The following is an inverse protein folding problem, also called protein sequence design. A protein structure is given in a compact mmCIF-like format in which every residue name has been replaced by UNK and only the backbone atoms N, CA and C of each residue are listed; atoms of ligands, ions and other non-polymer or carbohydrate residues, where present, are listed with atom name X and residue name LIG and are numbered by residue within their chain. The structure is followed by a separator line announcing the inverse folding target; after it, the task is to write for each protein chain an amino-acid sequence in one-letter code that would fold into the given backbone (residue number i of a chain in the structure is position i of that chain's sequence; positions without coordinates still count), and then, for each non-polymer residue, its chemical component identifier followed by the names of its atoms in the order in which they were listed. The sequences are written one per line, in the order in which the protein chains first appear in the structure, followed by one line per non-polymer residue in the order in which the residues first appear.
data_IF_190205224240
#
_entry.id   IF_190205224240
#
_cell.length_a   1.000
_cell.length_b   1.000
_cell.length_c   1.000
_cell.angle_alpha   90.00
_cell.angle_beta   90.00
_cell.angle_gamma   90.00
#
_symmetry.space_group_name_H-M   'P 1'
#
loop_
_entity.id
_entity.type
_entity.pdbx_description
1 polymer ?
#
# COMPACT_ATOMS: atom_id res chain seq x y z
N UNK A 1 -16.00 41.31 14.81
CA UNK A 1 -15.02 42.26 15.20
C UNK A 1 -14.02 41.27 16.21
N UNK A 2 -13.32 40.25 15.02
CA UNK A 2 -12.58 39.50 15.78
C UNK A 2 -11.20 38.94 15.10
N UNK A 3 -10.81 40.05 14.23
CA UNK A 3 -10.17 39.57 13.62
C UNK A 3 -8.41 40.68 13.00
N UNK A 4 -8.28 41.91 13.93
CA UNK A 4 -7.56 42.91 14.03
C UNK A 4 -6.74 42.73 15.09
N UNK A 5 -6.96 42.04 15.90
CA UNK A 5 -5.56 42.02 17.47
C UNK A 5 -4.61 40.97 17.38
N UNK A 6 -4.95 39.75 16.08
CA UNK A 6 -4.27 39.35 15.53
C UNK A 6 -2.21 39.76 15.53
N UNK A 7 -2.84 41.12 14.42
CA UNK A 7 -1.79 41.52 13.69
C UNK A 7 -0.70 42.45 14.11
N UNK A 8 -1.40 42.75 15.36
CA UNK A 8 0.31 43.83 16.17
C UNK A 8 0.51 43.23 17.38
N UNK A 9 0.76 41.80 17.43
CA UNK A 9 1.24 40.57 17.75
C UNK A 9 2.64 39.93 17.57
N UNK A 10 2.92 40.64 16.31
CA UNK A 10 3.72 39.74 15.32
C UNK A 10 4.98 41.25 15.12
N UNK A 11 4.90 42.27 15.45
CA UNK A 11 5.70 43.20 15.48
C UNK A 11 7.07 43.72 16.47
N UNK A 12 7.13 42.43 17.11
CA UNK A 12 8.23 42.35 18.33
C UNK A 12 9.31 41.61 18.38
N UNK A 13 9.17 40.69 16.80
CA UNK A 13 10.17 40.17 17.03
C UNK A 13 10.99 40.43 15.76
N UNK A 14 11.96 41.05 15.87
CA UNK A 14 12.85 40.98 14.71
C UNK A 14 13.64 39.67 14.46
N UNK A 15 13.23 39.42 13.74
CA UNK A 15 14.07 37.74 12.51
C UNK A 15 14.38 38.45 11.73
N UNK A 16 15.74 38.18 11.32
CA UNK A 16 16.25 38.39 10.85
C UNK A 16 16.30 37.67 9.42
N UNK A 17 16.40 38.26 8.47
CA UNK A 17 15.32 37.81 7.06
C UNK A 17 15.89 35.93 6.24
N UNK A 18 16.65 35.73 6.79
CA UNK A 18 17.33 34.00 6.75
C UNK A 18 15.94 33.32 7.13
N UNK A 19 15.58 33.53 8.06
CA UNK A 19 14.61 32.92 9.21
C UNK A 19 13.56 32.66 8.24
N UNK A 20 12.92 33.65 7.45
CA UNK A 20 11.85 33.70 6.34
C UNK A 20 11.86 32.60 5.17
N UNK A 21 13.35 32.49 4.76
CA UNK A 21 13.77 31.42 3.73
C UNK A 21 13.56 29.75 4.33
N UNK A 22 14.29 30.10 5.27
CA UNK A 22 14.41 28.38 5.76
C UNK A 22 13.39 27.84 5.68
N UNK A 23 11.74 28.94 6.30
CA UNK A 23 10.57 28.26 6.16
C UNK A 23 9.95 28.08 5.13
N UNK A 24 9.77 29.11 4.34
CA UNK A 24 9.73 28.90 2.89
C UNK A 24 10.28 27.73 1.71
N UNK A 25 11.11 27.53 1.86
CA UNK A 25 11.99 26.21 1.45
C UNK A 25 11.72 24.62 2.13
N UNK A 26 10.96 25.11 3.46
CA UNK A 26 10.91 23.49 4.20
C UNK A 26 8.87 23.76 3.90
N UNK A 27 8.43 24.52 3.58
CA UNK A 27 6.79 24.56 3.09
C UNK A 27 6.53 23.97 1.55
N UNK A 28 7.93 24.10 1.06
CA UNK A 28 7.67 23.82 -0.52
C UNK A 28 7.93 22.28 -1.03
N UNK A 29 9.00 21.66 0.41
CA UNK A 29 9.40 20.32 0.01
C UNK A 29 7.83 19.16 0.52
N UNK A 30 6.19 20.20 1.20
CA UNK A 30 5.61 18.80 1.41
C UNK A 30 4.66 18.88 0.45
N UNK A 31 4.60 19.64 -0.85
CA UNK A 31 3.77 19.14 -1.64
C UNK A 31 4.15 18.88 -2.88
N UNK A 32 5.36 18.03 -2.61
CA UNK A 32 6.27 17.15 -3.49
C UNK A 32 5.99 15.67 -2.84
N UNK A 33 5.19 15.00 -3.24
CA UNK A 33 5.24 13.38 -2.71
C UNK A 33 5.19 12.62 -4.24
N UNK A 34 6.75 12.63 -4.11
CA UNK A 34 6.86 11.44 -5.22
C UNK A 34 6.36 10.00 -4.89
N UNK A 35 5.40 9.28 -5.48
CA UNK A 35 4.36 8.82 -5.44
C UNK A 35 5.83 6.87 -5.93
N UNK A 36 6.30 7.03 -5.66
CA UNK A 36 7.47 5.80 -5.39
C UNK A 36 7.32 5.02 -4.40
N UNK A 37 6.44 3.96 -4.35
CA UNK A 37 6.16 3.30 -3.10
C UNK A 37 7.63 2.03 -4.05
N UNK A 38 8.90 2.91 -2.95
CA UNK A 38 9.73 1.68 -2.60
C UNK A 38 9.34 1.04 -1.65
N UNK A 39 9.48 -0.45 -1.17
CA UNK A 39 9.19 -1.15 -0.37
C UNK A 39 10.52 -1.11 0.11
N UNK A 40 10.93 -0.15 1.01
CA UNK A 40 12.30 -0.98 1.97
C UNK A 40 12.19 -1.31 3.07
N UNK A 41 12.23 -2.28 3.36
CA UNK A 41 12.20 -3.16 4.48
C UNK A 41 13.09 -2.70 5.62
N UNK A 42 12.62 -1.47 6.22
CA UNK A 42 12.63 -1.34 7.70
C UNK A 42 12.34 -2.36 8.94
N UNK A 43 13.56 -3.42 8.94
CA UNK A 43 13.33 -4.34 10.25
C UNK A 43 13.20 -3.38 11.39
N UNK A 44 12.05 -2.87 11.97
CA UNK A 44 12.13 -2.23 13.78
C UNK A 44 10.66 -2.76 14.04
N UNK A 45 10.61 -3.84 14.73
CA UNK A 45 9.20 -4.40 15.16
C UNK A 45 7.69 -4.35 14.34
N UNK A 46 8.13 -4.97 13.44
CA UNK A 46 7.13 -4.99 12.22
C UNK A 46 5.92 -5.98 12.65
N UNK A 47 4.66 -5.70 12.93
CA UNK A 47 3.86 -7.02 13.22
C UNK A 47 4.27 -7.90 12.25
N UNK A 48 4.11 -9.68 12.81
CA UNK A 48 3.90 -10.66 12.10
C UNK A 48 2.94 -10.05 10.90
N UNK A 49 3.04 -10.25 9.78
CA UNK A 49 2.26 -10.19 8.51
C UNK A 49 2.94 -11.52 7.81
N UNK A 50 1.37 -12.00 6.73
CA UNK A 50 1.99 -13.31 5.71
C UNK A 50 0.63 -12.46 4.52
N UNK A 51 1.77 -13.06 3.46
CA UNK A 51 0.94 -13.16 2.32
C UNK A 51 0.41 -14.40 1.84
N UNK A 52 -1.50 -13.57 1.26
CA UNK A 52 -2.04 -14.48 0.74
C UNK A 52 -2.29 -14.15 -0.42
N UNK A 53 -2.38 -15.78 -1.70
CA UNK A 53 -2.56 -15.77 -2.73
C UNK A 53 -4.08 -15.86 -2.52
N UNK A 54 -4.85 -14.80 -3.56
CA UNK A 54 -6.06 -14.85 -4.20
C UNK A 54 -6.39 -15.20 -5.72
N UNK A 55 -7.13 -16.28 -5.86
CA UNK A 55 -7.48 -16.54 -7.34
C UNK A 55 -8.93 -16.86 -7.67
N UNK A 56 -9.03 -16.95 -8.92
CA UNK A 56 -10.21 -16.90 -9.53
C UNK A 56 -11.22 -15.50 -9.55
N UNK A 57 -10.49 -14.71 -8.77
CA UNK A 57 -11.05 -13.15 -8.75
C UNK A 57 -11.39 -12.52 -10.28
N UNK A 58 -12.83 -11.69 -10.55
CA UNK A 58 -13.54 -11.59 -11.22
C UNK A 58 -12.77 -10.28 -12.27
N UNK A 59 -12.51 -10.09 -13.44
CA UNK A 59 -11.66 -9.34 -14.36
C UNK A 59 -12.13 -7.86 -13.97
N UNK A 60 -12.93 -7.57 -13.72
CA UNK A 60 -13.76 -6.34 -12.97
C UNK A 60 -13.19 -6.02 -11.40
N UNK A 61 -12.98 -6.96 -10.94
CA UNK A 61 -12.45 -6.60 -9.42
C UNK A 61 -11.39 -5.77 -9.43
N UNK A 62 -11.21 -4.86 -8.66
CA UNK A 62 -10.31 -3.55 -8.34
C UNK A 62 -10.09 -3.95 -7.20
N UNK A 63 -8.32 -3.10 -6.53
CA UNK A 63 -7.74 -3.43 -5.48
C UNK A 63 -8.49 -2.91 -4.51
N UNK A 64 -9.18 -1.79 -4.24
CA UNK A 64 -10.09 -1.32 -3.60
C UNK A 64 -11.44 -2.21 -3.25
N UNK A 65 -11.72 -2.73 -3.90
CA UNK A 65 -12.86 -3.71 -3.74
C UNK A 65 -12.36 -5.48 -2.98
N UNK A 66 -10.88 -5.80 -3.65
CA UNK A 66 -10.44 -6.56 -2.61
C UNK A 66 -9.96 -6.99 -1.04
N UNK A 67 -9.26 -5.15 -1.03
CA UNK A 67 -8.89 -4.68 0.31
C UNK A 67 -10.33 -4.65 1.06
N UNK A 68 -11.32 -3.87 0.97
CA UNK A 68 -12.66 -3.93 1.21
C UNK A 68 -13.24 -5.15 1.54
N UNK A 69 -13.06 -6.51 0.83
CA UNK A 69 -13.45 -7.45 1.31
C UNK A 69 -13.06 -8.14 2.61
N UNK A 70 -11.34 -8.22 1.90
CA UNK A 70 -10.78 -8.84 3.19
C UNK A 70 -10.31 -8.08 4.64
N UNK A 71 -10.54 -6.65 4.54
CA UNK A 71 -10.93 -5.93 5.50
C UNK A 71 -11.83 -6.01 6.63
N UNK A 72 -12.78 -7.06 6.21
CA UNK A 72 -13.99 -7.49 6.93
C UNK A 72 -13.02 -8.44 7.99
N UNK A 73 -12.35 -9.21 7.51
CA UNK A 73 -11.94 -10.79 8.51
C UNK A 73 -10.73 -10.65 8.74
N UNK A 74 -10.19 -9.54 8.33
CA UNK A 74 -8.62 -9.17 8.99
C UNK A 74 -7.96 -8.01 8.42
N UNK A 75 -6.84 -7.39 9.48
CA UNK A 75 -6.50 -6.00 9.01
C UNK A 75 -5.16 -6.53 8.05
N UNK A 76 -5.23 -5.02 6.72
CA UNK A 76 -4.94 -5.39 5.41
C UNK A 76 -3.69 -4.73 5.35
N UNK A 77 -2.39 -5.20 4.97
CA UNK A 77 -1.74 -4.26 4.62
C UNK A 77 -1.66 -3.69 3.84
N UNK A 78 -1.44 -4.58 2.43
CA UNK A 78 -1.48 -4.21 1.22
C UNK A 78 -2.25 -5.39 0.28
N UNK A 79 -2.18 -4.44 -0.93
CA UNK A 79 -2.89 -5.50 -2.05
C UNK A 79 -2.30 -5.21 -3.46
N UNK A 80 -1.93 -6.65 -4.34
CA UNK A 80 -1.16 -6.23 -5.39
C UNK A 80 -1.99 -7.27 -6.45
N UNK A 81 -2.71 -6.50 -7.46
CA UNK A 81 -3.82 -7.30 -8.63
C UNK A 81 -2.61 -7.74 -9.61
N UNK A 82 -2.50 -9.23 -10.11
CA UNK A 82 -1.48 -9.20 -11.16
C UNK A 82 -2.44 -8.92 -12.71
N UNK A 83 -2.01 -8.46 -13.19
CA UNK A 83 -2.36 -8.00 -15.05
C UNK A 83 -1.01 -8.48 -16.12
N UNK A 84 -1.67 -8.80 -17.07
CA UNK A 84 -0.81 -9.20 -18.22
C UNK A 84 -0.11 -8.58 -18.88
N UNK A 85 1.48 -8.39 -18.41
CA UNK A 85 2.48 -7.21 -18.84
C UNK A 85 2.30 -7.07 -20.76
N UNK A 86 1.57 -8.20 -20.97
CA UNK A 86 1.65 -7.74 -23.13
C UNK A 86 0.03 -7.24 -23.24
N UNK A 87 -1.27 -7.53 -22.88
CA UNK A 87 -2.63 -7.13 -22.84
C UNK A 87 -2.88 -6.18 -22.13
N UNK A 88 -2.23 -5.63 -20.86
CA UNK A 88 -3.04 -5.42 -19.44
C UNK A 88 -4.47 -5.51 -19.41
N UNK A 89 -4.40 -6.89 -19.32
CA UNK A 89 -5.49 -7.69 -19.03
C UNK A 89 -5.24 -8.13 -17.28
N UNK A 90 -6.20 -8.54 -16.43
CA UNK A 90 -6.63 -8.85 -15.38
C UNK A 90 -6.43 -9.94 -15.86
N UNK A 91 -5.54 -10.71 -15.03
CA UNK A 91 -5.36 -12.57 -14.92
C UNK A 91 -6.21 -13.23 -14.33
N UNK A 92 -6.88 -12.01 -13.09
CA UNK A 92 -8.12 -12.77 -12.52
C UNK A 92 -7.32 -13.69 -10.54
N UNK A 93 -6.02 -12.85 -10.35
CA UNK A 93 -5.51 -13.28 -9.15
C UNK A 93 -4.69 -12.49 -8.73
N UNK A 94 -4.48 -12.54 -7.58
CA UNK A 94 -3.83 -11.36 -6.46
C UNK A 94 -3.09 -12.00 -5.61
N UNK A 95 -2.68 -11.14 -4.62
CA UNK A 95 -1.77 -10.91 -3.47
C UNK A 95 -2.21 -10.11 -2.43
N UNK A 96 -2.42 -10.51 -1.32
CA UNK A 96 -2.85 -9.57 0.13
C UNK A 96 -2.24 -10.15 1.31
N UNK A 97 -1.96 -8.85 1.79
CA UNK A 97 -0.41 -8.93 2.87
C UNK A 97 -1.40 -8.31 3.84
N UNK A 98 -1.96 -9.89 5.25
CA UNK A 98 -3.14 -9.22 5.99
C UNK A 98 -1.68 -9.91 7.34
N UNK A 99 -2.44 -9.57 8.36
CA UNK A 99 -1.56 -9.86 9.73
C UNK A 99 -1.71 -11.32 10.16
N UNK A 100 -0.52 -12.15 10.40
CA UNK A 100 -0.37 -13.26 10.87
C UNK A 100 -1.34 -13.92 11.63
N UNK A 101 -1.89 -13.27 12.88
CA UNK A 101 -3.29 -14.05 13.09
C UNK A 101 -4.17 -13.94 12.75
N UNK A 102 -4.17 -12.91 11.79
CA UNK A 102 -6.03 -13.55 10.85
C UNK A 102 -5.86 -13.85 9.60
N UNK A 103 -4.76 -14.51 9.30
CA UNK A 103 -4.32 -15.59 7.84
C UNK A 103 -5.35 -16.94 7.88
N UNK A 104 -5.61 -17.84 8.99
CA UNK A 104 -6.70 -18.68 9.10
C UNK A 104 -8.20 -18.52 9.29
N UNK A 105 -8.30 -17.52 9.82
CA UNK A 105 -9.74 -17.25 9.74
C UNK A 105 -10.23 -16.33 8.34
N UNK A 106 -9.30 -15.42 7.67
CA UNK A 106 -9.60 -15.10 6.52
C UNK A 106 -9.51 -15.78 5.66
N UNK A 107 -8.68 -16.99 5.46
CA UNK A 107 -9.09 -18.33 4.25
C UNK A 107 -10.31 -18.95 5.05
N UNK A 108 -10.34 -19.54 6.02
CA UNK A 108 -11.52 -19.70 6.53
C UNK A 108 -12.71 -19.29 5.48
N UNK A 109 -12.94 -17.93 6.10
CA UNK A 109 -14.18 -17.05 5.62
C UNK A 109 -14.25 -16.93 4.31
N UNK A 110 -13.31 -16.44 3.23
CA UNK A 110 -13.19 -16.69 2.07
C UNK A 110 -12.67 -17.41 0.94
N UNK A 111 -12.39 -18.32 1.18
CA UNK A 111 -11.83 -19.59 0.25
C UNK A 111 -13.32 -20.09 -0.06
N UNK A 112 -13.26 -20.47 -1.26
CA UNK A 112 -14.40 -20.72 -2.17
C UNK A 112 -16.08 -19.85 -1.29
N UNK A 113 -15.89 -18.94 -0.97
CA UNK A 113 -16.77 -17.85 -0.95
C UNK A 113 -16.96 -17.17 -2.46
N UNK A 114 -18.45 -17.46 -3.00
CA UNK A 114 -18.88 -16.65 -4.24
C UNK A 114 -18.62 -15.51 -4.05
N UNK A 115 -18.15 -14.71 -5.34
CA UNK A 115 -17.47 -13.23 -5.20
C UNK A 115 -18.09 -12.77 -6.83
N UNK A 116 -19.09 -12.02 -6.62
CA UNK A 116 -19.32 -11.70 -8.37
C UNK A 116 -19.31 -12.69 -9.38
N UNK A 117 -19.87 -13.80 -8.96
CA UNK A 117 -20.53 -15.15 -9.91
C UNK A 117 -19.41 -16.05 -10.20
N UNK A 118 -18.34 -15.36 -9.21
CA UNK A 118 -16.70 -16.32 -9.42
C UNK A 118 -16.47 -16.98 -7.52
N UNK A 119 -16.61 -18.29 -7.50
CA UNK A 119 -16.07 -18.59 -6.40
C UNK A 119 -14.23 -18.53 -6.00
N UNK A 120 -13.90 -17.65 -5.26
CA UNK A 120 -12.89 -17.20 -4.94
C UNK A 120 -12.14 -18.63 -4.13
N UNK A 121 -10.37 -19.03 -4.69
CA UNK A 121 -9.33 -19.12 -3.56
C UNK A 121 -8.67 -18.46 -2.98
N UNK A 122 -8.49 -18.43 -1.81
CA UNK A 122 -7.65 -18.24 -0.81
C UNK A 122 -7.02 -19.28 0.08
N UNK A 123 -5.87 -19.08 -0.31
CA UNK A 123 -4.54 -19.71 0.50
C UNK A 123 -3.38 -18.88 0.87
N UNK A 124 -2.33 -19.06 1.53
CA UNK A 124 -1.35 -18.93 1.94
C UNK A 124 -0.55 -18.95 0.99
N UNK A 125 0.53 -17.30 0.51
CA UNK A 125 0.97 -17.45 -0.43
C UNK A 125 2.46 -18.10 -0.34
N UNK A 126 2.81 -18.71 -1.22
CA UNK A 126 4.36 -19.23 -1.69
C UNK A 126 4.71 -18.32 -1.86
N UNK A 127 6.06 -17.86 -1.35
CA UNK A 127 7.32 -16.83 -1.75
C UNK A 127 7.22 -17.06 -3.03
N UNK A 128 7.25 -15.28 -3.35
CA UNK A 128 7.66 -15.33 -5.01
C UNK A 128 9.24 -15.90 -4.72
N UNK A 129 9.24 -16.77 -6.15
CA UNK A 129 10.27 -17.43 -6.74
C UNK A 129 11.26 -16.11 -7.06
N UNK A 130 11.67 -14.88 -6.64
CA UNK A 130 12.58 -13.93 -7.21
C UNK A 130 13.08 -14.71 -8.53
N UNK A 131 13.31 -14.38 -9.65
CA UNK A 131 13.84 -14.87 -10.37
C UNK A 131 14.96 -14.00 -10.16
N UNK A 132 16.23 -15.42 -9.83
CA UNK A 132 17.47 -14.71 -9.55
C UNK A 132 17.97 -14.34 -10.67
N UNK A 133 18.25 -12.78 -10.56
CA UNK A 133 18.99 -12.87 -11.34
C UNK A 133 20.15 -13.04 -12.26
N UNK A 134 19.74 -13.71 -13.39
CA UNK A 134 20.94 -14.47 -14.30
C UNK A 134 22.02 -13.70 -14.77
N UNK A 135 23.34 -13.34 -13.61
CA UNK A 135 24.44 -12.87 -13.88
C UNK A 135 24.94 -12.89 -15.50
N UNK A 136 24.66 -11.81 -15.80
CA UNK A 136 25.02 -12.14 -17.49
C UNK A 136 26.39 -11.55 -17.54
N UNK A 137 27.47 -12.57 -17.17
CA UNK A 137 28.65 -12.72 -17.46
C UNK A 137 29.31 -12.62 -18.73
N UNK A 138 29.51 -11.39 -18.33
CA UNK A 138 30.39 -10.85 -19.89
C UNK A 138 31.66 -11.56 -20.56
N UNK A 139 31.39 -12.37 -21.50
CA UNK A 139 32.30 -12.68 -22.81
C UNK A 139 33.24 -11.34 -23.76
#
# INVERSE_FOLDING_TARGET
AVAVIGSVILYLVDIPSIFAFLIGVCASALIFKPSNTDTEISETSSPSTQTLYVGNLPYKANEAHVRELFSKHGEVFAVRLMKDKRTGKRRGFGFVVVASSDVNSTIDALNDQDYMQRTLKVRVANDPKHPENEDIGQD
#
